data_IF_188105791063
#
_entry.id   IF_188105791063
#
_cell.length_a   1.000
_cell.length_b   1.000
_cell.length_c   1.000
_cell.angle_alpha   90.00
_cell.angle_beta   90.00
_cell.angle_gamma   90.00
#
_symmetry.space_group_name_H-M   'P 1'
#
loop_
_entity.id
_entity.type
_entity.pdbx_description
1 polymer ?
#
# COMPACT_ATOMS: atom_id res chain seq x y z
N UNK A 1 0.71 -19.32 -1.33
CA UNK A 1 -0.52 -19.99 -2.08
C UNK A 1 -0.77 -19.26 -2.84
N UNK A 2 -0.56 -18.24 -3.15
CA UNK A 2 -1.59 -17.10 -3.91
C UNK A 2 -1.21 -16.50 -5.39
N UNK A 3 -0.01 -16.55 -5.20
CA UNK A 3 1.17 -16.14 -6.57
C UNK A 3 0.95 -16.71 -7.81
N UNK A 4 0.93 -18.18 -8.23
CA UNK A 4 0.82 -18.44 -9.59
C UNK A 4 -0.56 -18.61 -9.41
N UNK A 5 -1.35 -18.31 -8.97
CA UNK A 5 -3.00 -18.07 -8.96
C UNK A 5 -3.48 -16.79 -10.34
N UNK A 6 -2.36 -16.05 -10.11
CA UNK A 6 -3.09 -14.78 -10.48
C UNK A 6 -3.21 -14.94 -12.36
N UNK A 7 -2.13 -16.02 -12.87
CA UNK A 7 -3.06 -15.78 -14.32
C UNK A 7 -3.68 -16.83 -14.35
N UNK A 8 -3.79 -17.75 -13.54
CA UNK A 8 -5.02 -18.89 -13.67
C UNK A 8 -6.47 -18.23 -13.06
N UNK A 9 -6.63 -17.52 -12.03
CA UNK A 9 -7.83 -16.33 -11.68
C UNK A 9 -8.05 -15.75 -12.68
N UNK A 10 -7.15 -14.99 -13.31
CA UNK A 10 -7.26 -13.63 -14.45
C UNK A 10 -8.23 -14.51 -15.61
N UNK A 11 -7.37 -15.49 -16.14
CA UNK A 11 -8.22 -16.69 -17.23
C UNK A 11 -9.80 -17.20 -16.83
N UNK A 12 -9.96 -17.92 -15.40
CA UNK A 12 -10.93 -18.57 -15.07
C UNK A 12 -11.80 -17.39 -14.99
N UNK A 13 -11.52 -16.04 -14.26
CA UNK A 13 -12.24 -15.35 -14.32
C UNK A 13 -13.01 -14.34 -15.27
N UNK A 14 -12.43 -14.18 -16.16
CA UNK A 14 -12.90 -13.80 -17.29
C UNK A 14 -11.89 -12.27 -17.48
N UNK A 15 -10.86 -11.93 -16.38
CA UNK A 15 -10.76 -10.41 -16.30
C UNK A 15 -9.38 -10.12 -17.02
N UNK A 16 -9.08 -9.66 -17.31
CA UNK A 16 -7.91 -8.80 -18.30
C UNK A 16 -6.76 -9.41 -17.22
N UNK A 17 -5.60 -9.37 -17.56
CA UNK A 17 -4.18 -9.43 -16.60
C UNK A 17 -3.99 -8.48 -16.22
N UNK A 18 -4.47 -7.42 -16.74
CA UNK A 18 -4.28 -5.40 -16.33
C UNK A 18 -4.61 -5.22 -14.69
N UNK A 19 -5.67 -6.11 -14.21
CA UNK A 19 -6.42 -5.18 -12.81
C UNK A 19 -5.56 -6.26 -11.92
N UNK A 20 -5.15 -7.24 -11.96
CA UNK A 20 -4.04 -7.30 -11.06
C UNK A 20 -2.67 -6.82 -11.13
N UNK A 21 -1.91 -7.03 -12.55
CA UNK A 21 -1.05 -6.07 -12.37
C UNK A 21 -0.61 -4.54 -12.33
N UNK A 22 -2.30 -4.17 -12.30
CA UNK A 22 -1.87 -2.84 -11.84
C UNK A 22 -2.02 -2.74 -10.60
N UNK A 23 -2.41 -3.03 -9.66
CA UNK A 23 -2.36 -3.56 -7.90
C UNK A 23 -1.07 -3.90 -7.72
N UNK A 24 0.06 -4.48 -8.43
CA UNK A 24 1.21 -4.40 -8.27
C UNK A 24 2.07 -3.70 -8.36
N UNK A 25 2.24 -3.17 -9.87
CA UNK A 25 2.31 -1.75 -10.48
C UNK A 25 1.73 -0.46 -9.33
N UNK A 26 1.20 -0.54 -9.03
CA UNK A 26 0.79 0.34 -7.97
C UNK A 26 1.25 0.53 -6.47
N UNK A 27 1.45 -1.26 -6.15
CA UNK A 27 1.67 -1.05 -4.60
C UNK A 27 3.34 -0.76 -5.08
N UNK A 28 4.21 -1.13 -6.02
CA UNK A 28 5.32 -1.09 -6.42
C UNK A 28 5.78 0.63 -5.96
N UNK A 29 4.98 1.18 -7.23
CA UNK A 29 5.42 2.82 -7.25
C UNK A 29 4.96 3.55 -5.68
N UNK A 30 4.19 2.73 -5.18
CA UNK A 30 3.72 3.39 -3.69
C UNK A 30 4.92 3.30 -2.61
N UNK A 31 5.58 1.99 -2.85
CA UNK A 31 6.84 1.53 -2.08
C UNK A 31 7.83 2.82 -2.76
N UNK A 32 8.38 2.71 -3.82
CA UNK A 32 9.31 3.45 -4.36
C UNK A 32 9.13 4.70 -3.89
N UNK A 33 8.29 5.44 -4.17
CA UNK A 33 7.54 6.87 -3.84
C UNK A 33 8.44 6.79 -1.91
N UNK A 34 7.65 6.07 -1.39
CA UNK A 34 8.01 6.59 -0.03
C UNK A 34 9.27 5.93 0.46
N UNK A 35 10.16 5.55 -0.57
CA UNK A 35 11.82 5.54 0.16
C UNK A 35 12.84 6.55 -0.46
N UNK A 36 11.74 7.06 -1.64
CA UNK A 36 12.55 8.40 -2.25
C UNK A 36 11.88 9.60 -1.21
N UNK A 37 10.76 9.64 -0.41
CA UNK A 37 10.22 10.26 0.57
C UNK A 37 11.53 10.20 1.65
N UNK A 38 11.87 8.86 2.11
CA UNK A 38 12.61 9.02 2.94
C UNK A 38 13.61 8.85 3.28
N UNK A 39 14.45 9.33 2.06
CA UNK A 39 15.58 10.05 1.90
C UNK A 39 15.84 11.17 1.51
N UNK A 40 14.66 11.96 1.06
CA UNK A 40 15.15 13.21 0.62
C UNK A 40 14.99 14.39 1.44
N UNK A 41 15.90 15.13 1.09
CA UNK A 41 16.30 16.46 1.96
C UNK A 41 16.34 17.50 1.20
N UNK A 42 15.55 17.78 0.27
CA UNK A 42 14.85 19.08 -0.30
C UNK A 42 13.49 18.79 -0.49
N UNK A 43 12.61 19.95 -0.54
CA UNK A 43 11.20 19.95 -0.62
C UNK A 43 10.77 19.66 -2.47
N UNK A 44 11.37 19.98 -3.11
CA UNK A 44 11.23 19.36 -4.66
C UNK A 44 11.20 17.57 -4.41
N UNK A 45 12.29 16.81 -4.27
CA UNK A 45 12.22 16.03 -4.07
C UNK A 45 11.27 15.01 -3.07
N UNK A 46 10.79 15.39 -2.09
CA UNK A 46 9.67 15.19 -1.41
C UNK A 46 7.99 15.27 -1.74
N UNK A 47 8.57 16.50 -3.16
CA UNK A 47 7.35 16.67 -3.56
C UNK A 47 6.93 15.79 -4.94
N UNK A 48 8.01 15.39 -5.77
CA UNK A 48 7.96 14.24 -6.57
C UNK A 48 7.55 12.86 -5.83
N UNK A 49 8.20 12.65 -4.63
CA UNK A 49 7.76 11.63 -4.06
C UNK A 49 6.59 11.40 -4.01
N UNK A 50 5.56 12.35 -3.21
CA UNK A 50 4.64 12.95 -3.46
C UNK A 50 3.44 12.58 -4.48
N UNK A 51 4.09 13.24 -5.32
CA UNK A 51 3.58 13.09 -6.90
C UNK A 51 3.27 11.35 -6.91
N UNK A 52 4.46 10.80 -7.18
CA UNK A 52 4.64 9.06 -6.99
C UNK A 52 3.21 8.86 -6.57
N UNK A 53 3.68 8.73 -4.95
CA UNK A 53 2.50 8.26 -4.19
C UNK A 53 0.80 8.68 -4.52
N UNK A 54 0.53 10.11 -4.62
CA UNK A 54 -0.44 10.13 -5.29
C UNK A 54 -1.13 9.25 -6.61
N UNK A 55 -0.17 9.32 -7.74
CA UNK A 55 -0.50 8.45 -8.49
C UNK A 55 -0.81 7.21 -8.50
N UNK A 56 -0.15 6.43 -7.09
CA UNK A 56 0.44 4.89 -7.19
C UNK A 56 -1.22 5.00 -6.29
N UNK A 57 -1.98 5.71 -5.58
CA UNK A 57 -2.87 5.65 -4.33
C UNK A 57 -4.18 5.97 -5.68
N UNK A 58 -4.05 6.53 -6.50
CA UNK A 58 -5.53 7.20 -7.59
C UNK A 58 -5.50 5.73 -8.27
N UNK A 59 -4.41 4.38 -8.35
CA UNK A 59 -4.06 3.57 -9.34
C UNK A 59 -4.99 2.15 -8.68
N UNK A 60 -4.70 2.20 -7.04
CA UNK A 60 -4.91 1.64 -6.26
C UNK A 60 -6.86 1.23 -6.00
N UNK A 61 -7.02 2.17 -5.92
CA UNK A 61 -8.42 2.29 -5.59
C UNK A 61 -9.24 1.66 -6.45
N UNK A 62 -9.35 1.60 -7.85
CA UNK A 62 -10.32 1.04 -8.70
C UNK A 62 -10.05 -0.40 -8.97
N UNK A 63 -8.98 -0.64 -8.74
CA UNK A 63 -8.02 -1.97 -8.99
C UNK A 63 -8.52 -2.96 -7.73
N UNK A 64 -8.82 -2.46 -6.45
CA UNK A 64 -8.87 -2.96 -5.33
C UNK A 64 -10.42 -3.41 -5.10
N UNK A 65 -11.28 -2.31 -5.79
CA UNK A 65 -12.75 -2.73 -5.96
C UNK A 65 -13.27 -3.34 -6.92
N UNK A 66 -12.46 -4.00 -7.86
CA UNK A 66 -12.76 -4.62 -9.31
C UNK A 66 -12.28 -5.19 -9.03
N UNK A 67 -11.59 -6.02 -8.08
CA UNK A 67 -10.76 -7.33 -7.92
C UNK A 67 -11.59 -7.98 -6.89
N UNK A 68 -12.09 -6.83 -5.60
CA UNK A 68 -13.26 -7.14 -4.66
C UNK A 68 -14.39 -7.64 -5.46
N UNK A 69 -14.81 -7.41 -5.97
CA UNK A 69 -16.03 -7.96 -7.16
C UNK A 69 -16.00 -8.61 -7.56
N UNK A 70 -14.73 -9.90 -8.36
CA UNK A 70 -14.92 -10.56 -8.83
C UNK A 70 -14.82 -11.67 -8.04
N UNK A 71 -13.88 -11.63 -6.89
CA UNK A 71 -13.52 -12.90 -6.00
C UNK A 71 -14.68 -13.95 -5.08
N UNK A 72 -15.83 -12.62 -5.56
CA UNK A 72 -17.05 -12.64 -4.54
C UNK A 72 -18.32 -13.05 -5.40
N UNK A 73 -19.43 -13.89 -4.77
CA UNK A 73 -20.70 -13.97 -5.55
C UNK A 73 -21.72 -12.55 -5.72
N UNK A 74 -22.32 -12.71 -6.78
CA UNK A 74 -22.85 -11.35 -7.41
C UNK A 74 -23.63 -10.78 -6.18
N UNK A 75 -24.32 -11.73 -5.17
CA UNK A 75 -25.28 -11.44 -3.91
C UNK A 75 -24.51 -10.29 -3.00
N UNK A 76 -23.34 -10.78 -2.76
CA UNK A 76 -22.08 -10.51 -1.80
C UNK A 76 -21.15 -9.31 -2.54
N UNK A 77 -21.14 -9.04 -3.36
CA UNK A 77 -20.34 -7.84 -3.90
C UNK A 77 -20.88 -6.41 -3.28
N UNK A 78 -21.83 -5.79 -2.91
CA UNK A 78 -22.23 -4.36 -2.54
C UNK A 78 -21.47 -4.67 -0.80
N UNK A 79 -21.22 -5.62 -0.27
CA UNK A 79 -20.79 -6.32 0.95
C UNK A 79 -19.50 -6.14 0.93
N UNK A 80 -18.53 -6.98 -0.01
CA UNK A 80 -17.38 -6.74 -0.15
C UNK A 80 -16.69 -5.26 -0.67
N UNK A 81 -17.45 -4.28 -1.56
CA UNK A 81 -16.71 -2.89 -1.46
C UNK A 81 -16.75 -2.23 -0.31
N UNK A 82 -17.67 -2.28 0.25
CA UNK A 82 -18.50 -1.54 1.49
C UNK A 82 -17.04 -2.14 2.72
N UNK A 83 -16.98 -3.52 2.58
CA UNK A 83 -15.56 -4.12 3.47
C UNK A 83 -14.58 -2.99 3.45
N UNK A 84 -13.90 -3.35 1.61
CA UNK A 84 -12.84 -2.67 1.29
C UNK A 84 -12.38 -0.76 1.37
N UNK A 85 -14.24 -0.62 0.96
CA UNK A 85 -13.94 0.98 1.26
C UNK A 85 -13.94 1.25 2.44
N UNK A 86 -14.50 0.65 3.54
CA UNK A 86 -14.88 1.33 4.59
C UNK A 86 -13.34 0.82 5.47
N UNK A 87 -12.35 -0.70 5.14
CA UNK A 87 -11.40 -0.60 5.62
C UNK A 87 -10.80 0.64 5.36
N UNK A 88 -10.26 0.93 4.33
CA UNK A 88 -9.61 1.93 3.47
C UNK A 88 -9.55 3.54 4.52
N UNK A 89 -11.32 3.91 4.49
CA UNK A 89 -11.31 5.27 5.56
C UNK A 89 -11.13 4.76 7.46
N UNK A 90 -11.48 3.57 7.18
CA UNK A 90 -11.13 3.10 9.20
C UNK A 90 -9.61 3.33 9.12
N UNK A 91 -8.56 3.14 8.45
CA UNK A 91 -7.58 2.85 8.00
C UNK A 91 -6.63 4.52 8.22
N UNK A 92 -6.94 4.98 7.19
CA UNK A 92 -6.79 6.42 7.03
C UNK A 92 -7.06 7.13 9.17
N UNK A 93 -8.48 6.83 9.44
CA UNK A 93 -9.57 8.14 10.16
C UNK A 93 -8.27 7.45 11.77
N UNK A 94 -8.35 6.07 11.33
CA UNK A 94 -7.32 5.68 12.92
C UNK A 94 -5.67 6.13 12.86
N UNK A 95 -5.43 5.36 11.81
CA UNK A 95 -3.82 5.50 11.22
C UNK A 95 -3.50 6.61 11.65
N UNK A 96 -3.60 7.58 10.97
CA UNK A 96 -3.03 9.00 11.04
C UNK A 96 -3.16 9.79 12.21
N UNK A 97 -4.78 9.98 13.00
CA UNK A 97 -4.37 10.64 13.67
C UNK A 97 -4.24 10.05 15.08
N UNK A 98 -4.95 9.08 15.24
CA UNK A 98 -4.51 8.37 17.12
C UNK A 98 -3.18 7.41 16.53
N UNK A 99 -2.68 6.84 15.54
CA UNK A 99 -1.42 6.86 15.98
C UNK A 99 -0.21 7.58 15.63
N UNK A 100 -0.42 7.99 14.33
CA UNK A 100 0.36 9.10 13.81
C UNK A 100 0.77 10.48 14.80
N UNK A 101 -0.25 11.34 15.01
CA UNK A 101 -0.36 12.77 15.52
C UNK A 101 -0.14 12.53 16.88
N UNK A 102 -0.90 11.37 17.57
CA UNK A 102 -0.85 11.35 19.11
C UNK A 102 0.30 10.69 18.99
N UNK A 103 0.73 9.52 19.01
CA UNK A 103 2.32 9.25 19.05
C UNK A 103 3.67 9.68 19.22
N UNK A 104 3.09 10.20 17.58
CA UNK A 104 4.33 11.32 17.06
C UNK A 104 4.83 12.14 18.27
N UNK A 105 3.03 13.14 18.52
CA UNK A 105 3.34 13.93 18.95
C UNK A 105 3.65 14.29 20.84
N UNK A 106 3.37 12.71 20.91
CA UNK A 106 3.68 12.33 22.72
C UNK A 106 5.42 12.18 22.69
N UNK A 107 5.57 11.46 21.50
CA UNK A 107 7.34 11.45 21.22
C UNK A 107 7.99 12.80 21.18
N UNK A 108 7.50 14.13 20.32
CA UNK A 108 7.95 15.00 20.31
C UNK A 108 8.31 15.73 21.51
N UNK A 109 7.04 15.99 22.69
CA UNK A 109 7.19 16.33 23.55
C UNK A 109 8.22 15.95 24.36
N UNK A 110 8.58 14.77 24.07
CA UNK A 110 9.48 13.27 25.43
C UNK A 110 11.21 13.90 24.61
N UNK A 111 11.07 13.65 23.09
CA UNK A 111 12.57 13.36 22.75
C UNK A 111 13.10 14.54 21.88
N UNK A 112 12.30 15.26 21.92
CA UNK A 112 12.56 16.57 20.96
C UNK A 112 12.28 16.21 19.53
N UNK A 113 11.83 17.45 18.76
CA UNK A 113 11.60 17.07 17.58
C UNK A 113 12.49 16.19 16.33
N UNK A 114 13.64 16.43 16.42
CA UNK A 114 14.72 15.92 15.85
C UNK A 114 14.47 13.71 15.95
N UNK A 115 14.45 13.52 16.84
CA UNK A 115 14.14 12.29 17.51
C UNK A 115 12.97 11.72 16.81
N UNK A 116 11.89 12.42 17.08
CA UNK A 116 10.66 11.94 16.37
C UNK A 116 10.50 11.67 14.92
N UNK A 117 11.57 12.93 14.22
CA UNK A 117 11.53 12.69 13.05
C UNK A 117 12.67 11.94 12.72
N UNK A 118 13.72 11.67 13.09
CA UNK A 118 13.86 10.20 12.83
C UNK A 118 13.76 9.09 12.96
N UNK A 119 12.82 9.06 14.31
CA UNK A 119 11.68 7.16 14.52
C UNK A 119 10.47 7.38 13.37
N UNK A 120 10.40 8.37 12.82
CA UNK A 120 9.17 8.53 11.69
C UNK A 120 9.62 7.82 10.08
N UNK A 121 11.15 8.62 10.39
CA UNK A 121 11.50 7.39 9.02
C UNK A 121 12.36 6.45 9.05
N UNK A 122 12.66 6.20 10.91
CA UNK A 122 12.95 4.50 10.59
C UNK A 122 11.75 3.46 10.15
N UNK A 123 10.52 4.00 10.62
CA UNK A 123 9.54 3.30 10.61
C UNK A 123 8.86 3.23 9.05
N UNK A 124 9.37 4.31 8.27
CA UNK A 124 9.32 4.40 6.91
C UNK A 124 10.06 3.89 6.53
N UNK A 125 11.63 3.33 6.60
CA UNK A 125 12.44 2.46 6.57
C UNK A 125 11.58 1.16 6.54
N UNK A 126 10.76 0.64 7.79
CA UNK A 126 10.72 -0.52 8.26
C UNK A 126 9.45 -1.29 7.24
N UNK A 127 8.39 0.10 6.83
CA UNK A 127 7.57 0.14 5.83
C UNK A 127 7.97 -0.46 4.59
N UNK A 128 8.85 0.50 4.12
CA UNK A 128 9.57 -0.54 2.94
C UNK A 128 9.86 -1.55 2.53
N UNK A 129 11.15 -2.13 3.47
CA UNK A 129 11.77 -3.28 3.90
C UNK A 129 10.51 -4.04 3.62
N UNK A 130 9.10 -3.74 4.71
CA UNK A 130 7.96 -5.03 4.62
C UNK A 130 7.38 -5.36 3.78
N UNK A 131 7.44 -4.09 2.99
CA UNK A 131 6.74 -4.26 1.38
C UNK A 131 7.72 -5.05 0.20
N UNK A 132 9.07 -4.43 0.13
CA UNK A 132 10.14 -5.16 -0.49
C UNK A 132 10.01 -6.76 -0.10
N UNK A 133 10.13 -7.34 0.90
CA UNK A 133 10.42 -8.55 1.67
C UNK A 133 9.20 -9.60 0.84
N UNK A 134 7.66 -8.58 0.92
CA UNK A 134 6.65 -9.22 0.98
C UNK A 134 6.68 -9.33 -0.58
N UNK A 135 7.13 -8.75 -1.22
CA UNK A 135 7.32 -8.35 -2.94
C UNK A 135 8.04 -9.94 -3.12
N UNK A 136 9.62 -9.73 -2.38
CA UNK A 136 10.30 -10.79 -2.85
C UNK A 136 10.03 -12.53 -2.49
N UNK A 137 9.09 -12.62 -1.71
CA UNK A 137 8.60 -13.79 -0.67
C UNK A 137 7.65 -14.12 -1.98
N UNK A 138 6.63 -13.28 -2.15
CA UNK A 138 5.90 -13.80 -3.29
C UNK A 138 6.45 -14.31 -4.59
N UNK A 139 7.34 -13.50 -4.79
CA UNK A 139 8.29 -14.01 -5.94
C UNK A 139 9.29 -15.15 -5.85
N UNK A 140 9.55 -15.83 -4.69
CA UNK A 140 9.98 -16.69 -4.62
C UNK A 140 9.31 -17.56 -4.21
N UNK A 141 8.36 -17.60 -3.52
CA UNK A 141 6.80 -18.73 -3.60
C UNK A 141 6.41 -19.28 -5.58
N UNK A 142 6.58 -18.28 -6.09
CA UNK A 142 6.27 -18.86 -7.14
C UNK A 142 8.02 -19.49 -8.50
N UNK A 143 8.89 -19.12 -7.92
CA UNK A 143 9.75 -19.69 -8.45
C UNK A 143 9.95 -21.59 -8.57
N UNK A 144 9.09 -21.72 -7.21
CA UNK A 144 9.55 -22.90 -6.34
C UNK A 144 7.97 -24.00 -7.21
N UNK A 145 7.20 -23.35 -7.41
CA UNK A 145 5.67 -24.26 -7.97
C UNK A 145 5.92 -24.30 -9.47
#
# INVERSE_FOLDING_TARGET
MIAPLLPTIAQDLGMSLSATATLLVAMTLFAAGNLVAAFSSSFATLMVARIMMAIASGLYVPGANSLAGVIVSAEKRGRALAIVSGGMTTAIALGLPAIGVTIGGRLNDSFGSNQVVFWSLALGVIAAVSEIISIWLDRRYIRQA
#
